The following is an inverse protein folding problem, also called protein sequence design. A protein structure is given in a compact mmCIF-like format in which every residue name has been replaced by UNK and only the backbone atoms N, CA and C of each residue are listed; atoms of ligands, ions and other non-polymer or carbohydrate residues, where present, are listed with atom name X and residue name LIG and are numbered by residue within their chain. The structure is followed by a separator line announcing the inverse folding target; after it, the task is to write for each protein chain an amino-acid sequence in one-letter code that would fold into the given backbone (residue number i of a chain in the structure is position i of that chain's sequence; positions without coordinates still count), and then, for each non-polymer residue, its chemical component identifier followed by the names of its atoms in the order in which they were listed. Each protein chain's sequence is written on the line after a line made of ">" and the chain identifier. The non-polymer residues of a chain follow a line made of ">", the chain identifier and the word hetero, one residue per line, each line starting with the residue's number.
data_IF_017653316743
#
_entry.id   IF_017653316743
#
_cell.length_a   1.000
_cell.length_b   1.000
_cell.length_c   1.000
_cell.angle_alpha   90.00
_cell.angle_beta   90.00
_cell.angle_gamma   90.00
#
_symmetry.space_group_name_H-M   'P 1'
#
loop_
_entity.id
_entity.type
_entity.pdbx_description
1 polymer ?
#
# COMPACT_ATOMS: atom_id res chain seq x y z
N UNK A 1 2.90 2.54 16.97
CA UNK A 1 2.43 1.41 15.35
C UNK A 1 3.52 0.60 15.90
N UNK A 2 4.50 0.45 17.19
CA UNK A 2 5.61 -0.52 17.32
C UNK A 2 4.89 -1.03 18.51
N UNK A 3 3.83 -0.90 19.16
CA UNK A 3 3.45 -1.81 20.30
C UNK A 3 2.89 -2.96 20.53
N UNK A 4 2.35 -3.43 18.99
CA UNK A 4 1.52 -4.57 19.35
C UNK A 4 2.46 -5.74 18.95
N UNK A 5 3.71 -5.40 18.85
CA UNK A 5 4.89 -6.72 18.73
C UNK A 5 4.92 -6.62 20.63
N UNK A 6 4.99 -6.40 21.69
CA UNK A 6 5.13 -6.41 22.91
C UNK A 6 5.07 -7.94 23.33
N UNK A 7 3.72 -8.11 23.09
CA UNK A 7 3.01 -9.39 23.24
C UNK A 7 2.84 -10.64 22.58
N UNK A 8 2.63 -10.12 20.99
CA UNK A 8 3.09 -11.13 20.13
C UNK A 8 4.33 -11.19 19.28
N UNK A 9 4.87 -12.58 19.39
CA UNK A 9 5.89 -12.51 18.53
C UNK A 9 5.58 -13.29 16.89
N UNK A 10 4.34 -13.60 16.97
CA UNK A 10 3.88 -13.98 15.53
C UNK A 10 3.53 -12.53 14.65
N UNK A 11 2.71 -11.58 14.98
CA UNK A 11 2.49 -10.19 14.35
C UNK A 11 3.49 -10.08 13.58
N UNK A 12 4.88 -9.70 13.55
CA UNK A 12 5.10 -9.05 12.49
C UNK A 12 5.63 -10.03 11.31
N UNK A 13 5.51 -11.13 11.79
CA UNK A 13 5.70 -12.29 10.49
C UNK A 13 4.35 -12.38 9.79
N UNK A 14 3.17 -12.59 10.40
CA UNK A 14 1.77 -12.71 9.57
C UNK A 14 1.51 -10.95 9.27
N UNK A 15 2.11 -10.03 9.39
CA UNK A 15 1.87 -8.65 8.55
C UNK A 15 2.98 -8.43 7.62
N UNK A 16 3.85 -9.02 7.10
CA UNK A 16 5.29 -8.99 6.73
C UNK A 16 4.50 -8.64 4.60
N UNK A 17 3.60 -9.27 4.68
CA UNK A 17 3.61 -9.32 3.27
C UNK A 17 2.56 -8.32 3.04
N UNK A 18 1.56 -8.16 4.05
CA UNK A 18 0.40 -6.86 3.76
C UNK A 18 1.45 -5.82 4.11
N UNK A 19 2.19 -5.53 4.76
CA UNK A 19 3.32 -4.43 4.94
C UNK A 19 3.55 -4.05 3.34
N UNK A 20 4.59 -5.13 3.02
CA UNK A 20 5.21 -4.65 1.56
C UNK A 20 4.47 -4.19 0.47
N UNK A 21 2.81 -4.90 0.85
CA UNK A 21 2.21 -4.21 -0.30
C UNK A 21 1.43 -2.60 0.11
N UNK A 22 1.44 -2.83 1.13
CA UNK A 22 0.82 -1.20 1.35
C UNK A 22 2.77 -0.17 0.79
N UNK A 23 3.62 -0.86 1.59
CA UNK A 23 4.71 0.01 1.01
C UNK A 23 4.73 0.30 -0.51
N UNK A 24 4.76 -0.25 -1.03
CA UNK A 24 4.54 -0.73 -2.70
C UNK A 24 3.37 0.89 -3.06
N UNK A 25 2.44 0.34 -2.61
CA UNK A 25 1.48 1.28 -2.58
C UNK A 25 2.25 3.16 -2.44
N UNK A 26 2.31 2.93 -1.49
CA UNK A 26 3.01 4.42 -0.92
C UNK A 26 4.44 4.46 -1.69
N UNK A 27 5.27 3.69 -2.47
CA UNK A 27 6.08 4.13 -3.19
C UNK A 27 5.72 4.52 -4.64
N UNK A 28 4.49 4.04 -5.05
CA UNK A 28 3.88 4.39 -6.59
C UNK A 28 3.05 5.56 -6.42
N UNK A 29 2.41 5.82 -4.90
CA UNK A 29 1.99 7.09 -4.68
C UNK A 29 2.95 8.26 -5.10
N UNK A 30 4.04 8.39 -4.23
CA UNK A 30 5.51 9.43 -4.15
C UNK A 30 5.44 9.37 -5.93
N UNK A 31 6.13 8.23 -6.93
CA UNK A 31 6.44 8.12 -7.60
C UNK A 31 5.69 9.13 -9.11
N UNK A 32 4.08 8.80 -8.54
CA UNK A 32 3.33 9.50 -9.43
C UNK A 32 3.17 11.26 -9.00
N UNK A 33 3.37 11.41 -7.63
CA UNK A 33 2.97 12.76 -7.50
C UNK A 33 4.33 13.62 -7.96
N UNK A 34 5.57 12.84 -8.31
CA UNK A 34 6.86 13.54 -8.72
C UNK A 34 6.96 13.72 -9.86
N UNK A 35 6.24 12.73 -10.76
CA UNK A 35 5.86 12.85 -11.79
C UNK A 35 5.01 14.02 -12.78
N UNK A 36 3.91 14.07 -11.69
CA UNK A 36 2.49 15.02 -11.94
C UNK A 36 3.56 16.25 -11.93
N UNK A 37 4.33 16.94 -10.72
CA UNK A 37 4.87 17.89 -10.28
C UNK A 37 5.84 18.49 -11.16
N UNK A 38 6.77 17.33 -11.87
CA UNK A 38 7.76 17.43 -12.94
C UNK A 38 7.12 17.93 -14.13
N UNK A 39 5.55 17.62 -14.21
CA UNK A 39 4.85 18.02 -15.84
C UNK A 39 4.48 19.76 -15.77
N UNK A 40 4.16 20.13 -14.16
CA UNK A 40 3.76 21.42 -13.96
C UNK A 40 4.95 22.64 -14.10
N UNK A 41 6.30 22.21 -13.87
CA UNK A 41 6.72 22.71 -13.34
C UNK A 41 7.54 23.06 -15.56
N UNK A 42 7.77 21.80 -15.54
CA UNK A 42 8.27 22.10 -17.08
C UNK A 42 6.86 22.59 -18.51
N UNK A 43 5.58 23.04 -17.76
CA UNK A 43 4.61 23.37 -18.34
C UNK A 43 4.35 22.73 -19.24
N UNK A 44 4.49 21.59 -19.40
CA UNK A 44 4.21 20.67 -20.58
C UNK A 44 2.76 20.33 -20.46
N UNK A 45 2.42 20.22 -21.34
CA UNK A 45 0.61 19.89 -21.68
C UNK A 45 0.02 19.67 -23.20
N UNK A 46 1.14 18.55 -23.45
CA UNK A 46 1.17 17.50 -24.56
C UNK A 46 0.26 16.75 -24.46
N UNK A 47 -0.70 15.38 -25.16
CA UNK A 47 -1.04 14.32 -25.19
C UNK A 47 -0.30 13.18 -24.30
N UNK A 48 1.28 13.52 -24.30
CA UNK A 48 1.77 12.33 -23.63
C UNK A 48 1.60 12.60 -21.56
N UNK A 49 2.01 14.33 -21.44
CA UNK A 49 1.69 14.86 -19.92
C UNK A 49 0.38 14.51 -19.76
N UNK A 50 -0.74 14.75 -20.64
CA UNK A 50 -2.50 14.59 -20.53
C UNK A 50 -2.34 12.78 -19.93
N UNK A 51 -1.55 11.98 -20.86
CA UNK A 51 -1.90 10.78 -20.45
C UNK A 51 -1.21 10.40 -19.11
N UNK A 52 -0.07 10.95 -18.69
CA UNK A 52 -0.02 10.87 -17.62
C UNK A 52 -0.29 11.12 -15.70
N UNK A 53 -1.70 12.35 -16.30
CA UNK A 53 -2.17 12.93 -15.36
C UNK A 53 -3.18 12.02 -15.49
N UNK A 54 -4.08 11.69 -16.31
CA UNK A 54 -4.98 10.30 -16.15
C UNK A 54 -4.41 9.33 -15.78
N UNK A 55 -3.75 8.58 -16.03
CA UNK A 55 -3.05 7.39 -15.50
C UNK A 55 -2.64 7.60 -13.85
N UNK A 56 -2.48 8.96 -13.33
CA UNK A 56 -2.13 9.25 -11.69
C UNK A 56 -3.48 8.73 -11.17
N UNK A 57 -4.53 9.84 -11.95
CA UNK A 57 -5.43 10.08 -11.85
C UNK A 57 -6.56 8.25 -10.99
N UNK A 58 -6.22 7.73 -11.92
CA UNK A 58 -6.69 6.22 -11.86
C UNK A 58 -6.34 6.05 -10.88
N UNK A 59 -4.59 5.65 -10.37
CA UNK A 59 -3.74 5.22 -9.74
C UNK A 59 -4.75 5.84 -8.39
N UNK A 60 -4.87 6.64 -8.05
CA UNK A 60 -4.98 7.63 -6.89
C UNK A 60 -6.31 7.13 -6.86
N UNK A 61 -7.94 6.83 -7.61
CA UNK A 61 -9.04 6.67 -7.41
C UNK A 61 -9.21 5.46 -7.44
N UNK A 62 -8.36 4.36 -8.19
CA UNK A 62 -8.72 3.01 -8.29
C UNK A 62 -7.54 1.85 -7.39
N UNK A 63 -6.82 2.38 -7.25
CA UNK A 63 -5.83 1.46 -6.52
C UNK A 63 -5.34 1.54 -5.01
N UNK A 64 -4.84 3.07 -4.82
CA UNK A 64 -4.53 3.61 -3.68
C UNK A 64 -5.49 3.14 -2.65
N UNK A 65 -6.99 3.30 -2.90
CA UNK A 65 -7.98 2.72 -1.77
C UNK A 65 -7.26 1.62 -1.40
N UNK A 66 -6.93 0.58 -1.87
CA UNK A 66 -6.22 -0.81 -1.57
C UNK A 66 -5.93 -0.80 -0.46
N UNK A 67 -5.15 0.14 0.42
CA UNK A 67 -3.84 0.20 1.35
C UNK A 67 -5.10 0.51 2.28
N UNK A 68 -6.07 0.69 2.39
CA UNK A 68 -7.16 0.89 3.72
C UNK A 68 -7.36 -0.50 4.14
N UNK A 69 -8.05 -1.62 3.27
CA UNK A 69 -7.84 -3.35 3.34
C UNK A 69 -6.55 -3.38 3.90
N UNK A 70 -5.51 -3.50 3.39
CA UNK A 70 -4.14 -3.67 3.58
C UNK A 70 -3.71 -3.10 5.68
N UNK A 71 -4.24 -2.33 5.71
CA UNK A 71 -3.85 -1.37 7.06
C UNK A 71 -4.66 -2.13 8.36
N UNK A 72 -6.17 -2.55 8.18
CA UNK A 72 -6.94 -3.10 8.58
C UNK A 72 -6.18 -4.55 8.67
N UNK A 73 -5.91 -5.16 7.90
CA UNK A 73 -5.38 -6.79 7.92
C UNK A 73 -4.10 -6.90 8.90
N UNK A 74 -2.98 -5.53 8.51
CA UNK A 74 -1.91 -5.49 9.47
C UNK A 74 -2.35 -4.98 10.74
N UNK A 75 -2.91 -4.29 11.26
CA UNK A 75 -3.89 -4.48 12.36
C UNK A 75 -4.40 -5.47 13.13
N UNK A 76 -5.26 -6.85 11.91
CA UNK A 76 -5.60 -7.89 13.41
C UNK A 76 -4.48 -8.55 13.58
N UNK A 77 -3.62 -8.29 13.30
CA UNK A 77 -2.46 -9.46 13.94
C UNK A 77 -2.36 -10.80 13.57
N UNK A 78 -1.91 -11.25 14.67
CA UNK A 78 -1.21 -13.32 14.18
C UNK A 78 -2.79 -14.17 14.40
N UNK A 79 -3.63 -13.64 15.85
CA UNK A 79 -4.41 -14.59 16.11
C UNK A 79 -5.34 -15.16 15.14
N UNK A 80 -5.75 -14.81 13.85
CA UNK A 80 -6.76 -15.84 12.87
C UNK A 80 -5.75 -16.79 12.34
N UNK A 81 -4.11 -16.37 12.11
CA UNK A 81 -3.26 -17.21 10.98
C UNK A 81 -3.03 -18.64 12.14
N UNK A 82 -2.95 -17.78 13.84
CA UNK A 82 -2.51 -19.08 14.45
C UNK A 82 -3.22 -19.96 15.23
N UNK A 83 -4.81 -19.29 14.93
CA UNK A 83 -5.48 -20.61 15.55
C UNK A 83 -5.83 -21.43 14.66
N UNK A 84 -5.53 -21.84 13.90
CA UNK A 84 -5.55 -22.95 12.59
C UNK A 84 -3.94 -24.18 13.22
N UNK A 85 -4.59 -24.58 13.55
CA UNK A 85 -3.79 -26.02 14.21
C UNK A 85 -3.27 -27.19 12.95
N UNK A 86 -1.92 -27.96 12.64
CA UNK A 86 -1.68 -28.54 11.82
C UNK A 86 -2.68 -29.86 11.53
N UNK A 87 -3.58 -30.56 12.45
CA UNK A 87 -4.77 -31.40 11.90
C UNK A 87 -5.46 -30.64 11.51
N UNK A 88 -5.56 -29.41 10.79
CA UNK A 88 -6.56 -28.69 10.31
C UNK A 88 -6.25 -28.50 8.53
N UNK A 89 -5.17 -28.92 8.43
CA UNK A 89 -4.70 -28.58 7.09
C UNK A 89 -4.74 -30.04 6.10
#
# INVERSE_FOLDING_TARGET
>A
MIFASAGDANAPGAAAVDYLHLLGYLSYAYMWVTITEALVVSGRDDVFAQAKWHTAKFFFSKLLPKTYALKESILAGSDSLMALGDEHF
#
